data_IF_114883912633
#
_entry.id   IF_114883912633
#
_cell.length_a   1.000
_cell.length_b   1.000
_cell.length_c   1.000
_cell.angle_alpha   90.00
_cell.angle_beta   90.00
_cell.angle_gamma   90.00
#
_symmetry.space_group_name_H-M   'P 1'
#
loop_
_entity.id
_entity.type
_entity.pdbx_description
1 polymer ?
#
# COMPACT_ATOMS: atom_id res chain seq x y z
N UNK A 1 37.64 8.95 2.45
CA UNK A 1 36.69 8.14 2.95
C UNK A 1 36.43 6.80 1.81
N UNK A 2 36.58 6.38 1.98
CA UNK A 2 36.39 4.89 0.98
C UNK A 2 35.06 4.82 1.02
N UNK A 3 33.92 5.11 0.29
CA UNK A 3 32.84 4.99 0.59
C UNK A 3 32.70 3.04 0.12
N UNK A 4 32.42 2.51 0.92
CA UNK A 4 31.95 1.32 0.79
C UNK A 4 30.77 0.77 -0.27
N UNK A 5 31.44 -0.07 -1.26
CA UNK A 5 30.25 -0.06 -2.26
C UNK A 5 29.23 -0.18 -2.62
N UNK A 6 28.13 0.21 -3.07
CA UNK A 6 26.25 0.09 -3.67
C UNK A 6 26.35 -1.51 -3.82
N UNK A 7 27.20 -2.55 -4.26
CA UNK A 7 26.56 -3.24 -4.97
C UNK A 7 25.99 -4.49 -3.36
N UNK A 8 24.67 -4.99 -3.94
CA UNK A 8 23.96 -5.33 -3.18
C UNK A 8 23.02 -4.83 -2.34
N UNK A 9 22.83 -3.27 -2.77
CA UNK A 9 21.95 -2.62 -1.82
C UNK A 9 21.18 -1.99 -2.37
N UNK A 10 19.54 -1.71 -1.93
CA UNK A 10 18.86 -0.95 -2.26
C UNK A 10 18.72 0.39 -2.67
N UNK A 11 18.50 1.42 -3.49
CA UNK A 11 18.64 2.40 -3.56
C UNK A 11 17.12 3.06 -3.60
N UNK A 12 16.51 3.51 -2.56
CA UNK A 12 14.80 3.52 -2.53
C UNK A 12 14.70 5.24 -3.24
N UNK A 13 16.07 5.86 -3.16
CA UNK A 13 15.28 7.19 -3.60
C UNK A 13 15.33 7.41 -5.44
N UNK A 14 16.44 6.21 -5.73
CA UNK A 14 16.24 6.23 -7.63
C UNK A 14 15.16 5.08 -7.80
N UNK A 15 14.23 4.68 -6.86
CA UNK A 15 13.18 3.06 -7.22
C UNK A 15 12.41 3.91 -7.06
N UNK A 16 12.13 5.18 -6.50
CA UNK A 16 10.77 5.84 -5.81
C UNK A 16 10.18 6.68 -6.16
N UNK A 17 9.34 7.38 -7.37
CA UNK A 17 9.05 9.09 -7.44
C UNK A 17 8.32 9.36 -6.26
N UNK A 18 9.24 10.37 -5.82
CA UNK A 18 8.54 11.47 -4.82
C UNK A 18 7.51 12.26 -4.89
N UNK A 19 7.23 12.91 -6.36
CA UNK A 19 6.19 13.37 -6.78
C UNK A 19 4.49 12.58 -6.52
N UNK A 20 4.73 10.78 -7.22
CA UNK A 20 3.48 9.85 -6.32
C UNK A 20 3.69 9.48 -5.60
N UNK A 21 4.36 9.15 -4.75
CA UNK A 21 4.29 9.27 -3.17
C UNK A 21 3.27 10.63 -2.64
N UNK A 22 4.06 11.69 -3.09
CA UNK A 22 3.23 12.85 -2.29
C UNK A 22 1.87 12.76 -2.58
N UNK A 23 1.23 12.47 -4.05
CA UNK A 23 -0.10 12.17 -4.20
C UNK A 23 -0.96 11.35 -4.03
N UNK A 24 0.02 10.55 -3.80
CA UNK A 24 -0.32 8.89 -2.66
C UNK A 24 -0.85 9.40 -1.56
N UNK A 25 0.28 10.34 -0.78
CA UNK A 25 -0.21 10.53 0.56
C UNK A 25 -1.16 11.86 0.94
N UNK A 26 -1.37 12.36 -0.10
CA UNK A 26 -2.76 13.47 -0.39
C UNK A 26 -3.87 12.47 -0.26
N UNK A 27 -4.16 11.22 -1.15
CA UNK A 27 -4.96 10.62 -1.20
C UNK A 27 -5.77 9.90 0.07
N UNK A 28 -4.41 9.38 0.41
CA UNK A 28 -5.11 8.94 2.34
C UNK A 28 -5.20 10.19 3.22
N UNK A 29 -4.58 11.26 2.76
CA UNK A 29 -5.49 12.30 3.72
C UNK A 29 -6.78 12.79 3.53
N UNK A 30 -7.27 13.24 2.03
CA UNK A 30 -8.57 13.00 2.10
C UNK A 30 -9.53 11.53 2.49
N UNK A 31 -8.91 10.29 2.85
CA UNK A 31 -9.92 9.28 2.79
C UNK A 31 -9.61 9.09 4.34
N UNK A 32 -9.07 9.69 5.02
CA UNK A 32 -8.86 9.32 6.22
C UNK A 32 -9.85 9.80 7.06
N UNK A 33 -10.39 11.10 6.82
CA UNK A 33 -11.55 11.72 7.42
C UNK A 33 -13.04 11.25 7.59
N UNK A 34 -13.68 10.71 8.87
CA UNK A 34 -14.77 10.03 8.74
C UNK A 34 -15.81 10.80 8.57
N UNK A 35 -17.03 9.99 8.43
CA UNK A 35 -18.61 10.86 8.26
C UNK A 35 -18.77 11.66 9.78
N UNK A 36 -18.09 11.15 10.77
CA UNK A 36 -18.43 12.08 12.09
C UNK A 36 -17.20 13.07 12.24
N UNK A 37 -16.62 13.22 11.54
CA UNK A 37 -15.98 14.61 11.26
C UNK A 37 -14.50 14.17 11.84
N UNK A 38 -14.19 13.11 12.25
CA UNK A 38 -12.70 12.60 12.95
C UNK A 38 -11.89 12.05 12.22
N UNK A 39 -10.82 12.48 12.48
CA UNK A 39 -9.58 11.61 11.45
C UNK A 39 -8.71 9.93 11.72
N UNK A 40 -8.73 9.31 11.34
CA UNK A 40 -8.01 8.02 11.13
C UNK A 40 -6.50 8.59 11.55
N UNK A 41 -5.73 7.23 11.97
CA UNK A 41 -4.13 8.17 11.68
C UNK A 41 -4.12 7.44 10.40
N UNK A 42 -2.83 7.92 9.79
CA UNK A 42 -2.09 7.49 8.56
C UNK A 42 -1.95 6.00 8.45
N UNK A 43 -1.88 5.31 9.50
CA UNK A 43 -1.64 3.91 9.76
C UNK A 43 -2.36 3.19 9.82
N UNK A 44 -3.53 3.14 10.28
CA UNK A 44 -4.73 2.40 10.76
C UNK A 44 -5.35 1.27 10.01
N UNK A 45 -5.13 1.72 8.22
CA UNK A 45 -4.98 0.66 7.14
C UNK A 45 -3.91 -0.40 7.37
N UNK A 46 -3.06 -0.43 8.28
CA UNK A 46 -2.13 -1.41 8.94
C UNK A 46 -2.39 -2.58 9.74
N UNK A 47 -3.57 -2.18 10.11
CA UNK A 47 -4.71 -3.09 11.25
C UNK A 47 -4.62 -4.40 11.37
N UNK A 48 -5.10 -3.89 9.66
CA UNK A 48 -5.79 -5.37 8.78
C UNK A 48 -7.48 -4.47 7.89
N UNK A 49 -7.82 -5.28 6.79
CA UNK A 49 -8.67 -5.04 5.97
C UNK A 49 -8.58 -6.61 5.73
N UNK A 50 -9.93 -7.71 5.76
CA UNK A 50 -9.70 -8.61 5.09
C UNK A 50 -9.77 -8.52 3.59
N UNK A 51 -8.86 -9.88 2.84
CA UNK A 51 -8.27 -9.75 1.43
C UNK A 51 -8.79 -9.31 0.50
N UNK A 52 -10.38 -10.65 0.89
CA UNK A 52 -11.36 -10.33 -0.06
C UNK A 52 -12.15 -8.89 -0.51
N UNK A 53 -11.73 -8.09 0.50
CA UNK A 53 -12.57 -6.72 0.80
C UNK A 53 -11.21 -5.89 -0.36
N UNK A 54 -9.96 -5.76 0.24
CA UNK A 54 -8.57 -5.45 -1.48
C UNK A 54 -9.23 -5.80 -2.67
N UNK A 55 -9.49 -7.33 -3.09
CA UNK A 55 -9.61 -7.68 -4.41
C UNK A 55 -10.85 -6.74 -4.94
N UNK A 56 -12.31 -6.44 -4.42
CA UNK A 56 -13.10 -5.89 -5.00
C UNK A 56 -12.97 -4.58 -5.05
N UNK A 57 -12.74 -4.17 -3.80
CA UNK A 57 -12.20 -2.76 -3.95
C UNK A 57 -11.31 -2.21 -5.14
N UNK A 58 -10.18 -3.09 -5.04
CA UNK A 58 -9.34 -2.69 -5.91
C UNK A 58 -9.77 -2.82 -7.69
N UNK A 59 -10.91 -4.31 -7.67
CA UNK A 59 -11.49 -4.26 -9.12
C UNK A 59 -12.21 -3.17 -9.35
N UNK A 60 -13.48 -2.47 -8.32
CA UNK A 60 -13.69 -1.02 -8.83
C UNK A 60 -13.36 -0.49 -9.25
N UNK A 61 -11.70 0.04 -8.46
CA UNK A 61 -11.33 1.46 -9.23
C UNK A 61 -10.25 1.08 -10.46
N UNK A 62 -9.76 -0.17 -10.41
CA UNK A 62 -9.46 -0.67 -12.25
C UNK A 62 -10.16 -0.43 -13.51
N UNK A 63 -11.84 -0.79 -13.08
CA UNK A 63 -12.61 -0.27 -13.82
C UNK A 63 -12.83 1.12 -14.15
N UNK A 64 -13.09 1.92 -12.95
CA UNK A 64 -13.02 3.59 -12.87
C UNK A 64 -11.68 3.96 -13.75
N UNK A 65 -10.76 3.55 -13.59
CA UNK A 65 -9.30 3.90 -14.29
C UNK A 65 -9.69 3.37 -15.82
N UNK A 66 -10.04 2.28 -16.02
CA UNK A 66 -10.75 1.74 -17.25
C UNK A 66 -10.95 2.99 -18.57
N UNK A 67 -12.77 2.82 -17.63
CA UNK A 67 -13.64 3.51 -18.19
C UNK A 67 -12.82 5.15 -18.02
N UNK A 68 -12.57 5.90 -17.76
CA UNK A 68 -11.83 7.00 -17.51
C UNK A 68 -10.96 7.12 -18.67
N UNK A 69 -10.00 5.58 -18.85
CA UNK A 69 -8.76 6.18 -20.19
C UNK A 69 -9.33 6.06 -21.46
N UNK A 70 -10.78 5.38 -21.50
CA UNK A 70 -11.57 5.35 -22.95
C UNK A 70 -12.66 6.31 -22.89
N UNK A 71 -12.01 7.87 -22.05
CA UNK A 71 -12.94 9.17 -21.90
C UNK A 71 -13.81 9.23 -21.46
N UNK A 72 -14.61 8.07 -20.89
CA UNK A 72 -15.88 8.04 -20.05
C UNK A 72 -15.72 8.73 -18.77
N UNK A 73 -16.79 9.88 -18.29
CA UNK A 73 -16.69 9.89 -16.95
C UNK A 73 -17.64 9.23 -16.03
N UNK A 74 -16.90 8.50 -14.81
CA UNK A 74 -17.06 7.82 -13.91
C UNK A 74 -17.68 8.40 -11.97
N UNK A 75 -18.43 7.98 -11.24
CA UNK A 75 -18.46 7.93 -10.27
C UNK A 75 -18.73 7.40 -9.59
N UNK A 76 -18.59 7.50 -7.78
CA UNK A 76 -19.24 6.50 -6.93
C UNK A 76 -19.82 7.12 -5.46
N UNK A 77 -19.95 6.60 -4.50
CA UNK A 77 -21.24 6.94 -3.72
C UNK A 77 -20.17 8.45 -3.26
N UNK A 78 -19.24 8.85 -3.46
CA UNK A 78 -19.00 10.08 -3.03
C UNK A 78 -18.60 11.41 -4.19
N UNK A 79 -18.89 10.62 -5.40
CA UNK A 79 -19.36 11.69 -6.05
C UNK A 79 -17.99 11.61 -7.54
N UNK A 80 -18.22 12.59 -8.39
CA UNK A 80 -16.67 11.76 -9.58
C UNK A 80 -15.66 11.65 -8.92
N UNK A 81 -15.35 10.76 -9.93
CA UNK A 81 -13.84 10.25 -9.85
C UNK A 81 -13.02 10.64 -10.67
N UNK A 82 -11.65 10.71 -10.11
CA UNK A 82 -10.72 11.38 -10.90
C UNK A 82 -9.76 10.43 -11.32
N UNK A 83 -8.80 10.40 -12.34
CA UNK A 83 -7.73 8.87 -12.74
C UNK A 83 -6.94 9.32 -11.71
N UNK A 84 -5.99 10.15 -11.24
CA UNK A 84 -5.46 10.21 -10.16
C UNK A 84 -5.88 9.32 -8.60
N UNK A 85 -6.72 9.89 -8.53
CA UNK A 85 -7.78 8.97 -7.39
C UNK A 85 -7.87 7.51 -7.44
N UNK A 86 -8.26 7.56 -8.55
CA UNK A 86 -8.67 6.09 -8.99
C UNK A 86 -7.13 5.18 -9.11
N UNK A 87 -5.96 5.27 -9.72
CA UNK A 87 -5.05 4.83 -9.30
C UNK A 87 -4.16 4.80 -7.80
N UNK A 88 -4.38 5.83 -7.39
CA UNK A 88 -4.46 5.68 -5.83
C UNK A 88 -4.91 5.05 -4.85
N UNK A 89 -6.33 4.79 -5.34
CA UNK A 89 -6.98 4.10 -4.68
C UNK A 89 -6.83 2.24 -5.40
N UNK A 90 -6.16 2.10 -5.94
CA UNK A 90 -5.55 0.78 -6.50
C UNK A 90 -4.16 0.26 -5.53
N UNK A 91 -3.73 1.42 -5.60
CA UNK A 91 -2.29 1.43 -4.79
C UNK A 91 -2.20 1.16 -3.16
N UNK A 92 -3.52 1.80 -2.94
CA UNK A 92 -3.66 1.18 -1.43
C UNK A 92 -4.26 -0.21 -1.60
N UNK A 93 -5.15 -0.64 -2.20
CA UNK A 93 -5.55 -2.16 -2.15
C UNK A 93 -4.33 -3.02 -2.41
N UNK A 94 -3.43 -2.55 -3.41
CA UNK A 94 -2.41 -3.69 -3.51
C UNK A 94 -1.57 -3.31 -2.11
N UNK A 95 -0.99 -2.02 -1.96
CA UNK A 95 -0.49 -2.15 -0.87
C UNK A 95 -0.84 -2.73 0.54
N UNK A 96 -2.12 -2.50 0.77
CA UNK A 96 -2.65 -3.30 2.07
C UNK A 96 -2.86 -4.44 1.84
N UNK A 97 -3.05 -5.23 0.70
CA UNK A 97 -3.38 -6.75 0.40
C UNK A 97 -2.03 -7.34 0.73
N UNK A 98 -0.76 -6.52 -0.38
CA UNK A 98 0.74 -6.95 -0.32
C UNK A 98 1.17 -6.97 1.44
N UNK A 99 0.99 -6.03 2.46
CA UNK A 99 1.21 -5.43 3.21
C UNK A 99 0.68 -6.81 4.91
N UNK A 100 -0.79 -7.49 4.39
CA UNK A 100 -1.49 -8.42 4.81
C UNK A 100 -0.54 -10.00 5.09
N UNK A 101 -0.42 -10.10 3.54
CA UNK A 101 0.42 -11.17 3.23
C UNK A 101 1.78 -11.51 3.95
N UNK A 102 2.87 -10.51 3.77
CA UNK A 102 3.71 -9.76 4.74
C UNK A 102 3.67 -10.23 5.73
N UNK A 103 2.90 -9.42 6.81
CA UNK A 103 2.60 -9.34 8.27
C UNK A 103 2.27 -10.90 8.51
N UNK A 104 1.63 -11.85 7.91
CA UNK A 104 1.24 -12.79 8.19
C UNK A 104 2.25 -14.30 8.31
N UNK A 105 2.94 -13.70 7.11
CA UNK A 105 4.88 -14.12 6.82
C UNK A 105 5.59 -13.96 8.12
N UNK A 106 5.29 -12.87 8.69
CA UNK A 106 6.62 -12.19 9.13
C UNK A 106 5.91 -13.01 11.20
N UNK A 107 4.52 -12.99 11.02
CA UNK A 107 4.22 -13.67 12.06
C UNK A 107 4.76 -15.16 12.51
N UNK A 108 4.55 -15.62 11.38
CA UNK A 108 5.05 -17.01 11.49
C UNK A 108 6.31 -17.07 11.56
N UNK A 109 7.40 -16.78 10.99
CA UNK A 109 8.61 -16.95 10.80
C UNK A 109 9.09 -16.15 12.17
N UNK A 110 8.09 -14.96 13.24
CA UNK A 110 8.61 -14.64 14.35
C UNK A 110 8.22 -15.68 15.42
N UNK A 111 7.34 -16.78 15.31
CA UNK A 111 6.71 -17.72 15.84
C UNK A 111 8.00 -18.75 16.05
N UNK A 112 8.25 -19.61 15.03
CA UNK A 112 9.38 -20.30 14.61
C UNK A 112 10.77 -19.93 15.55
N UNK A 113 11.59 -18.84 15.16
CA UNK A 113 12.38 -18.17 15.77
C UNK A 113 12.25 -17.67 17.28
N UNK A 114 10.88 -17.39 18.01
CA UNK A 114 10.77 -17.70 19.14
C UNK A 114 11.02 -19.02 19.58
N UNK A 115 10.47 -20.03 19.03
CA UNK A 115 10.40 -21.55 19.44
C UNK A 115 11.84 -21.98 19.55
N UNK A 116 12.91 -21.83 18.23
CA UNK A 116 14.14 -21.90 18.43
C UNK A 116 15.17 -21.37 18.91
N UNK A 117 14.74 -19.48 19.55
CA UNK A 117 15.81 -19.36 20.30
C UNK A 117 17.02 -18.21 19.30
N UNK A 118 16.87 -17.76 18.26
CA UNK A 118 17.10 -16.72 17.10
C UNK A 118 16.95 -15.57 17.55
N UNK A 119 17.65 -14.53 17.40
CA UNK A 119 17.10 -13.27 17.10
C UNK A 119 16.44 -12.79 15.83
N UNK A 120 14.99 -11.96 16.20
CA UNK A 120 14.11 -11.60 15.13
C UNK A 120 15.26 -11.06 13.79
N UNK A 121 15.56 -11.04 12.53
CA UNK A 121 16.05 -10.31 11.80
C UNK A 121 15.00 -9.74 11.02
N UNK A 122 15.34 -8.73 10.05
CA UNK A 122 14.23 -8.22 9.12
C UNK A 122 13.72 -9.29 8.08
N UNK A 123 12.63 -9.00 7.57
CA UNK A 123 12.17 -10.34 6.58
C UNK A 123 13.03 -9.74 4.98
N UNK A 124 14.16 -11.33 4.92
CA UNK A 124 14.93 -10.53 4.22
C UNK A 124 13.67 -11.14 2.97
N UNK A 125 12.75 -11.31 1.79
CA UNK A 125 12.33 -11.27 1.14
C UNK A 125 12.83 -12.68 0.52
N UNK A 126 12.49 -13.92 0.25
CA UNK A 126 12.90 -15.51 -0.21
C UNK A 126 13.50 -15.02 -1.32
N UNK A 127 14.92 -14.76 -2.05
CA UNK A 127 15.15 -14.66 -3.01
C UNK A 127 15.62 -13.56 -3.91
N UNK A 128 15.90 -12.37 -2.34
CA UNK A 128 16.73 -11.27 -3.02
C UNK A 128 17.69 -11.12 -2.56
#
# INVERSE_FOLDING_TARGET
ATRDTTQGKLDYIKALSPIVLRRYVQYLDKHRLQSNGNYRDFDNWKQGIPLNTYISSGGRHFIDTWLLTEGYATEDNHGPVEIEDAICAQLFNLMGRLHEILKEELNYDAAIDHEIGVDRTAPTPKGY
#
